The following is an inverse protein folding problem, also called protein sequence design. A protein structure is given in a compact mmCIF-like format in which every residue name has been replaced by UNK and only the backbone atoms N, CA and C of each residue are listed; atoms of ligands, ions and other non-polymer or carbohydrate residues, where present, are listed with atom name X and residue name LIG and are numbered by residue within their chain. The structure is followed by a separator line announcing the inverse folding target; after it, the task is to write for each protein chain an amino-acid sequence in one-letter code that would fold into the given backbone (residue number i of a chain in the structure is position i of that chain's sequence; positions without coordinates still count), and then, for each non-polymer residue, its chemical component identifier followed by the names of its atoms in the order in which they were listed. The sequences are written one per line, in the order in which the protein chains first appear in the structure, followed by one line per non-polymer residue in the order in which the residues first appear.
data_IF_156328281300
#
_entry.id   IF_156328281300
#
_cell.length_a   1.000
_cell.length_b   1.000
_cell.length_c   1.000
_cell.angle_alpha   90.00
_cell.angle_beta   90.00
_cell.angle_gamma   90.00
#
_symmetry.space_group_name_H-M   'P 1'
#
loop_
_entity.id
_entity.type
_entity.pdbx_description
1 polymer ?
#
# COMPACT_ATOMS: atom_id res chain seq x y z
N UNK A 1 8.28 7.82 1.04
CA UNK A 1 7.78 6.63 2.37
C UNK A 1 8.03 5.58 2.24
N UNK A 2 8.23 5.02 3.90
CA UNK A 2 9.30 4.25 4.02
C UNK A 2 8.48 3.11 5.53
N UNK A 3 9.18 1.32 4.81
CA UNK A 3 8.53 0.47 5.94
C UNK A 3 8.28 -0.92 5.28
N UNK A 4 8.36 -1.82 5.53
CA UNK A 4 8.32 -3.07 5.22
C UNK A 4 6.77 -3.53 4.51
N UNK A 5 6.26 -4.24 3.49
CA UNK A 5 5.36 -4.56 3.02
C UNK A 5 4.58 -5.06 4.51
N UNK A 6 3.20 -4.92 4.39
CA UNK A 6 2.27 -5.06 5.35
C UNK A 6 2.42 -3.94 6.68
N UNK A 7 3.77 -2.86 6.69
CA UNK A 7 3.76 -2.07 7.91
C UNK A 7 2.69 -1.19 7.69
N UNK A 8 1.94 -1.70 6.84
CA UNK A 8 0.32 -0.09 6.68
C UNK A 8 0.83 1.02 6.27
N UNK A 9 1.98 1.81 5.55
CA UNK A 9 2.51 3.07 5.31
C UNK A 9 1.45 4.14 5.09
N UNK A 10 0.21 3.76 4.57
CA UNK A 10 -0.44 4.41 4.30
C UNK A 10 -1.10 5.19 5.82
N UNK A 11 -1.75 4.37 6.54
CA UNK A 11 -2.09 4.01 7.72
C UNK A 11 -0.94 4.79 8.32
N UNK A 12 0.20 4.73 8.52
CA UNK A 12 1.20 5.37 9.62
C UNK A 12 1.26 7.03 9.01
N UNK A 13 1.07 7.08 7.48
CA UNK A 13 1.05 8.71 7.14
C UNK A 13 -0.24 9.76 7.70
N UNK A 14 -1.57 8.71 7.58
CA UNK A 14 -2.69 9.12 8.21
C UNK A 14 -2.73 9.60 9.74
N UNK A 15 -1.04 8.73 10.27
CA UNK A 15 -1.45 8.99 11.81
C UNK A 15 -0.28 10.39 11.78
N UNK A 16 0.62 10.15 11.07
CA UNK A 16 1.53 11.53 11.41
C UNK A 16 0.32 12.63 11.13
N UNK A 17 -0.31 12.76 10.12
CA UNK A 17 -0.98 13.63 9.29
C UNK A 17 -1.84 14.34 10.70
N UNK A 18 -3.04 13.26 11.28
CA UNK A 18 -3.89 13.03 12.30
C UNK A 18 -2.48 14.06 13.89
N UNK A 19 -0.72 13.65 13.99
CA UNK A 19 -0.48 14.39 14.73
C UNK A 19 -0.20 15.95 14.84
N UNK A 20 -0.24 15.89 13.11
CA UNK A 20 0.41 17.32 13.01
C UNK A 20 -1.16 18.09 13.23
N UNK A 21 -2.10 17.80 12.77
CA UNK A 21 -3.02 18.73 12.09
C UNK A 21 -3.31 19.39 10.77
N UNK A 22 -3.68 19.52 10.08
CA UNK A 22 -3.75 19.82 8.74
C UNK A 22 -2.86 21.42 8.36
N UNK A 23 -2.81 22.05 9.16
CA UNK A 23 -1.75 23.42 8.57
C UNK A 23 -0.51 22.95 8.67
N UNK A 24 0.08 22.02 9.63
CA UNK A 24 1.39 21.72 9.83
C UNK A 24 1.58 20.72 8.64
N UNK A 25 0.54 19.64 8.15
CA UNK A 25 0.59 18.43 7.71
C UNK A 25 1.21 18.95 6.09
N UNK A 26 0.50 20.29 6.14
CA UNK A 26 0.26 21.26 4.67
C UNK A 26 1.66 21.32 4.53
N UNK A 27 2.38 22.32 5.84
CA UNK A 27 3.43 23.31 5.73
C UNK A 27 4.73 22.03 5.43
N UNK A 28 4.63 20.58 5.64
CA UNK A 28 6.12 19.82 6.25
C UNK A 28 5.52 18.68 4.76
N UNK A 29 5.14 18.97 3.94
CA UNK A 29 4.79 17.88 3.06
C UNK A 29 4.24 16.72 3.37
N UNK A 30 3.22 16.73 3.85
CA UNK A 30 2.94 15.56 4.82
C UNK A 30 0.79 15.39 4.03
N UNK A 31 1.05 15.20 2.81
CA UNK A 31 -0.30 15.21 2.23
C UNK A 31 -0.66 14.37 1.57
N UNK A 32 -2.37 14.50 1.21
CA UNK A 32 -3.34 13.19 0.84
C UNK A 32 -3.27 13.83 -1.00
N UNK A 33 -3.55 15.35 -0.60
CA UNK A 33 -3.49 15.88 -2.09
C UNK A 33 -2.72 16.56 -2.57
N UNK A 34 -2.49 16.89 -4.37
CA UNK A 34 -1.68 17.98 -4.36
C UNK A 34 0.20 17.32 -4.58
N UNK A 35 0.36 16.17 -4.72
CA UNK A 35 1.49 15.22 -4.55
C UNK A 35 1.17 14.46 -6.00
N UNK A 36 2.21 14.15 -7.12
CA UNK A 36 1.89 12.94 -8.03
C UNK A 36 2.52 11.81 -6.72
N UNK A 37 1.78 10.62 -6.35
CA UNK A 37 2.68 9.96 -5.77
C UNK A 37 2.73 8.54 -7.12
N UNK A 38 3.99 8.32 -7.40
CA UNK A 38 4.67 7.51 -7.71
C UNK A 38 4.72 6.37 -6.79
N UNK A 39 4.28 4.92 -7.09
CA UNK A 39 4.27 3.62 -6.44
C UNK A 39 4.66 2.61 -7.57
N UNK A 40 5.31 1.92 -7.33
CA UNK A 40 5.53 0.79 -8.39
C UNK A 40 4.59 -0.65 -8.36
N UNK A 41 3.95 -0.53 -7.30
CA UNK A 41 2.38 -1.20 -6.56
C UNK A 41 1.42 -1.28 -8.01
N UNK A 42 1.21 0.45 -7.85
CA UNK A 42 0.41 0.50 -9.36
C UNK A 42 0.69 0.21 -10.60
N UNK A 43 2.15 0.58 -11.01
CA UNK A 43 2.62 -0.17 -12.13
C UNK A 43 2.18 -1.67 -12.31
N UNK A 44 2.50 -2.37 -11.13
CA UNK A 44 1.92 -3.69 -11.70
C UNK A 44 0.99 -4.14 -11.64
N UNK A 45 -0.28 -3.69 -11.23
CA UNK A 45 -1.47 -3.48 -11.40
C UNK A 45 -1.83 -3.41 -13.00
N UNK A 46 -1.53 -2.42 -13.40
CA UNK A 46 -1.51 -1.81 -15.10
C UNK A 46 -0.83 -2.71 -16.02
N UNK A 47 0.50 -3.63 -15.48
CA UNK A 47 1.17 -4.43 -16.01
C UNK A 47 0.17 -6.15 -16.32
N UNK A 48 -0.61 -5.93 -15.01
CA UNK A 48 -1.78 -7.12 -14.80
C UNK A 48 -2.50 -7.23 -14.92
N UNK A 49 -2.70 -6.05 -16.09
CA UNK A 49 -4.05 -5.80 -17.40
C UNK A 49 -5.36 -5.32 -16.42
N UNK A 50 -5.11 -4.52 -15.08
CA UNK A 50 -5.75 -4.17 -13.79
C UNK A 50 -5.43 -2.50 -14.17
N UNK A 51 -6.66 -2.00 -14.70
CA UNK A 51 -6.82 0.04 -14.81
C UNK A 51 -6.40 0.14 -13.30
N UNK A 52 -5.78 1.14 -12.84
CA UNK A 52 -5.45 2.03 -11.86
C UNK A 52 -6.26 3.34 -12.00
N UNK A 53 -7.25 3.86 -10.88
CA UNK A 53 -7.79 5.00 -10.59
C UNK A 53 -6.37 6.45 -10.47
N UNK A 54 -6.94 6.80 -11.46
CA UNK A 54 -5.84 8.27 -11.78
C UNK A 54 -4.48 8.20 -12.33
N UNK A 55 -4.41 6.38 -12.82
CA UNK A 55 -3.23 6.66 -14.32
C UNK A 55 -4.07 6.63 -15.69
N UNK A 56 -3.73 7.44 -16.46
CA UNK A 56 -4.27 7.14 -17.94
C UNK A 56 -3.02 6.63 -18.63
N UNK A 57 -3.54 4.87 -18.81
CA UNK A 57 -2.94 4.40 -19.72
C UNK A 57 -4.02 3.79 -20.79
N UNK A 58 -3.66 3.98 -22.02
CA UNK A 58 -4.33 3.10 -23.64
C UNK A 58 -4.99 1.85 -22.85
N UNK A 59 -6.54 2.25 -22.69
CA UNK A 59 -7.21 0.70 -22.34
C UNK A 59 -6.76 -0.39 -23.30
N UNK A 60 -6.75 -0.11 -24.65
CA UNK A 60 -6.06 -1.63 -25.24
C UNK A 60 -4.83 -2.12 -24.78
N UNK A 61 -4.24 -1.02 -24.90
CA UNK A 61 -2.66 -2.03 -24.55
C UNK A 61 -2.84 -2.75 -22.72
N UNK A 62 -3.60 -2.29 -21.82
CA UNK A 62 -4.32 -3.00 -20.30
C UNK A 62 -4.90 -4.32 -20.60
N UNK A 63 -6.08 -4.04 -21.82
CA UNK A 63 -6.77 -5.16 -22.54
C UNK A 63 -5.53 -6.29 -22.85
N UNK A 64 -4.73 -6.10 -23.39
CA UNK A 64 -3.87 -7.01 -24.54
C UNK A 64 -3.02 -7.57 -23.07
N UNK A 65 -2.90 -6.82 -22.27
CA UNK A 65 -1.69 -7.53 -20.92
C UNK A 65 -3.17 -8.19 -20.06
N UNK A 66 -3.84 -8.16 -20.08
CA UNK A 66 -5.43 -8.83 -19.28
C UNK A 66 -5.10 -9.84 -19.91
N UNK A 67 -5.24 -10.16 -21.35
CA UNK A 67 -5.62 -11.44 -22.33
C UNK A 67 -4.50 -12.47 -22.21
N UNK A 68 -3.54 -11.43 -22.17
CA UNK A 68 -2.03 -12.82 -22.14
C UNK A 68 -2.30 -12.83 -20.79
N UNK A 69 -2.03 -12.60 -19.34
CA UNK A 69 -2.22 -13.47 -18.36
C UNK A 69 -2.89 -14.38 -17.76
N UNK A 70 -4.31 -13.85 -18.42
CA UNK A 70 -5.56 -14.72 -18.55
C UNK A 70 -5.26 -16.13 -19.08
N UNK A 71 -4.47 -15.89 -20.54
CA UNK A 71 -4.12 -17.20 -21.24
C UNK A 71 -3.24 -18.20 -20.75
N UNK A 72 -2.03 -17.45 -20.23
CA UNK A 72 -0.67 -18.07 -19.07
C UNK A 72 -1.33 -19.00 -18.16
N UNK A 73 -2.04 -18.02 -17.66
CA UNK A 73 -3.28 -18.88 -16.56
C UNK A 73 -3.66 -19.96 -16.59
N UNK A 74 -4.76 -19.97 -17.68
CA UNK A 74 -5.24 -21.50 -18.51
C UNK A 74 -4.34 -22.28 -19.05
N UNK A 75 -3.18 -21.77 -19.52
CA UNK A 75 -2.61 -22.82 -20.10
C UNK A 75 -1.48 -23.18 -19.08
N UNK A 76 -1.18 -22.80 -18.59
CA UNK A 76 -0.14 -23.54 -17.55
C UNK A 76 -0.57 -24.17 -16.25
N UNK A 77 -1.95 -23.20 -15.38
CA UNK A 77 -2.34 -23.44 -14.04
C UNK A 77 -4.09 -23.73 -14.59
N UNK A 78 -4.38 -24.54 -15.18
CA UNK A 78 -5.76 -24.86 -15.16
C UNK A 78 -6.65 -25.26 -13.90
N UNK A 79 -6.06 -25.99 -13.13
CA UNK A 79 -6.42 -26.49 -12.42
C UNK A 79 -6.80 -25.75 -10.75
N UNK A 80 -7.74 -25.32 -9.91
CA UNK A 80 -7.88 -24.68 -8.42
C UNK A 80 -6.60 -24.82 -7.85
N UNK A 81 -6.04 -24.13 -7.08
CA UNK A 81 -4.88 -24.40 -6.49
C UNK A 81 -6.10 -25.65 -5.00
N UNK A 82 -4.64 -25.57 -3.80
CA UNK A 82 -5.21 -26.02 -2.47
C UNK A 82 -6.52 -25.61 -1.82
N UNK A 83 -6.63 -24.12 -2.11
CA UNK A 83 -8.14 -23.79 -1.46
C UNK A 83 -9.06 -23.86 -2.12
N UNK A 84 -9.43 -24.76 -3.55
CA UNK A 84 -10.41 -24.88 -4.10
C UNK A 84 -10.59 -23.62 -5.18
N UNK A 85 -9.47 -22.87 -5.66
CA UNK A 85 -10.23 -21.20 -5.62
C UNK A 85 -9.00 -21.36 -7.22
N UNK A 86 -8.87 -20.64 -8.52
CA UNK A 86 -8.35 -20.06 -9.23
C UNK A 86 -7.07 -19.85 -8.63
N UNK A 87 -5.75 -19.44 -9.66
CA UNK A 87 -4.37 -18.63 -9.80
C UNK A 87 -5.53 -17.24 -10.33
N UNK A 88 -4.98 -16.37 -9.49
CA UNK A 88 -5.39 -14.82 -10.02
C UNK A 88 -4.18 -13.96 -11.17
N UNK A 89 -4.71 -12.97 -11.16
CA UNK A 89 -3.64 -12.16 -12.05
C UNK A 89 -2.41 -11.50 -10.92
N UNK A 90 -3.05 -10.61 -10.17
CA UNK A 90 -2.36 -10.37 -8.77
C UNK A 90 -1.32 -11.48 -7.81
N UNK A 91 -1.49 -12.21 -8.18
CA UNK A 91 -0.84 -13.57 -7.44
C UNK A 91 0.67 -13.98 -7.98
N UNK A 92 0.56 -13.13 -9.28
CA UNK A 92 1.82 -13.09 -10.20
C UNK A 92 2.47 -11.96 -10.27
N UNK A 93 2.05 -11.26 -9.60
CA UNK A 93 3.20 -9.60 -9.06
C UNK A 93 4.38 -9.85 -8.80
N UNK A 94 5.24 -10.65 -8.95
CA UNK A 94 6.42 -11.08 -8.48
C UNK A 94 7.35 -11.01 -9.70
N UNK A 95 6.58 -11.63 -11.17
CA UNK A 95 6.96 -11.73 -12.22
C UNK A 95 7.62 -10.17 -13.14
N UNK A 96 6.37 -9.41 -12.75
CA UNK A 96 6.14 -7.87 -13.03
C UNK A 96 7.35 -7.10 -12.03
N UNK A 97 7.93 -7.58 -11.37
CA UNK A 97 8.69 -6.65 -9.93
C UNK A 97 9.64 -5.99 -10.72
N UNK A 98 10.59 -6.27 -11.56
CA UNK A 98 11.58 -5.79 -11.71
C UNK A 98 11.16 -4.51 -12.70
N UNK A 99 10.43 -4.51 -13.87
CA UNK A 99 9.83 -3.83 -14.78
C UNK A 99 8.92 -3.29 -14.21
N UNK A 100 8.00 -3.51 -13.22
CA UNK A 100 7.64 -1.99 -12.00
C UNK A 100 8.01 -1.36 -11.59
N UNK A 101 9.50 -2.02 -11.13
CA UNK A 101 10.35 -0.90 -10.52
C UNK A 101 11.02 0.18 -11.51
N UNK A 102 11.60 -0.41 -12.48
CA UNK A 102 12.58 0.08 -13.50
C UNK A 102 11.43 1.57 -14.25
N UNK A 103 10.23 0.52 -14.02
CA UNK A 103 9.09 2.20 -14.90
C UNK A 103 8.50 3.00 -13.82
N UNK A 104 8.51 2.63 -12.53
CA UNK A 104 8.24 3.38 -11.62
C UNK A 104 9.27 4.55 -11.25
N UNK A 105 10.95 4.21 -11.51
CA UNK A 105 11.66 4.71 -11.39
C UNK A 105 11.90 5.88 -12.43
N UNK A 106 11.84 5.46 -14.07
CA UNK A 106 11.49 6.33 -14.86
C UNK A 106 10.24 7.34 -14.95
N UNK A 107 9.78 7.19 -14.48
CA UNK A 107 8.11 7.98 -14.05
C UNK A 107 8.47 9.33 -12.96
N UNK A 108 9.16 8.48 -11.73
CA UNK A 108 9.64 9.54 -10.93
C UNK A 108 11.20 10.36 -11.57
N UNK A 109 12.10 10.05 -12.15
CA UNK A 109 12.87 11.00 -12.35
C UNK A 109 12.28 11.84 -13.74
N UNK A 110 11.39 11.84 -14.67
CA UNK A 110 10.51 12.58 -15.41
C UNK A 110 10.35 13.59 -14.65
N UNK A 111 9.09 12.97 -13.82
CA UNK A 111 8.55 14.10 -12.65
C UNK A 111 9.37 15.20 -11.81
N UNK A 112 10.89 14.44 -11.38
CA UNK A 112 11.47 15.66 -10.64
C UNK A 112 12.09 16.21 -11.54
N UNK A 113 12.38 16.28 -12.82
CA UNK A 113 13.05 16.98 -14.19
C UNK A 113 12.04 18.23 -14.61
N UNK A 114 10.42 17.70 -14.35
CA UNK A 114 9.67 18.67 -14.40
C UNK A 114 9.40 19.29 -13.40
N UNK A 115 10.02 19.35 -12.01
CA UNK A 115 10.16 19.64 -10.65
C UNK A 115 8.27 20.03 -9.87
N UNK A 116 7.96 18.39 -10.18
CA UNK A 116 6.43 18.48 -9.71
C UNK A 116 6.88 17.97 -8.01
N UNK A 117 5.64 18.59 -7.48
CA UNK A 117 6.00 17.82 -6.09
C UNK A 117 5.40 16.33 -6.22
N UNK A 118 6.13 15.65 -5.63
CA UNK A 118 6.16 14.31 -5.79
C UNK A 118 6.06 13.24 -4.32
N UNK A 119 5.44 12.42 -4.17
CA UNK A 119 5.36 11.47 -2.53
C UNK A 119 5.85 10.25 -3.45
N UNK A 120 7.00 9.55 -3.10
CA UNK A 120 7.93 8.63 -3.53
C UNK A 120 7.33 6.89 -2.26
N UNK A 121 6.64 6.19 -2.98
CA UNK A 121 6.32 4.73 -2.55
C UNK A 121 7.51 4.23 -2.31
N UNK A 122 7.81 3.38 -1.49
CA UNK A 122 8.98 2.18 -1.37
C UNK A 122 8.90 1.83 0.27
N UNK A 123 10.24 0.85 0.54
CA UNK A 123 10.45 0.27 1.43
C UNK A 123 11.50 0.80 2.28
N UNK A 124 12.50 1.40 1.20
CA UNK A 124 13.75 2.00 1.52
C UNK A 124 14.96 1.14 1.91
N UNK A 125 14.63 -0.27 1.61
CA UNK A 125 15.42 -1.32 2.65
C UNK A 125 16.79 -1.65 1.75
N UNK A 126 17.15 -1.24 0.83
CA UNK A 126 18.75 -1.07 0.17
C UNK A 126 20.01 0.31 0.37
N UNK A 127 20.25 -0.30 1.74
CA UNK A 127 21.28 0.70 1.70
C UNK A 127 22.46 -0.30 1.46
N UNK A 128 23.98 0.13 1.30
CA UNK A 128 24.84 -0.33 1.38
C UNK A 128 26.10 0.41 2.80
N UNK A 129 26.69 -0.63 3.32
CA UNK A 129 27.80 0.01 4.54
C UNK A 129 28.08 1.30 3.78
N UNK A 130 28.82 1.12 2.61
CA UNK A 130 29.30 1.92 1.89
C UNK A 130 28.64 3.43 1.68
N UNK A 131 27.54 3.66 2.23
CA UNK A 131 26.59 4.55 1.77
C UNK A 131 26.34 5.02 0.40
N UNK A 132 26.45 3.89 -0.26
CA UNK A 132 25.37 3.79 -1.34
C UNK A 132 24.07 2.98 -1.17
N UNK A 133 22.95 3.40 -2.78
CA UNK A 133 21.58 3.01 -1.98
C UNK A 133 20.52 3.97 -1.89
N UNK A 134 19.33 3.36 -1.99
CA UNK A 134 18.08 4.24 -2.79
C UNK A 134 17.57 5.47 -1.66
N UNK A 135 18.57 5.11 -0.77
CA UNK A 135 18.26 6.94 0.01
C UNK A 135 19.34 8.01 -0.92
N UNK A 136 20.48 7.38 -0.05
CA UNK A 136 21.45 8.57 -0.92
C UNK A 136 21.10 9.13 -2.29
N UNK A 137 20.70 7.76 -3.71
CA UNK A 137 20.11 8.18 -4.55
C UNK A 137 19.17 9.15 -4.78
N UNK A 138 18.22 9.14 -4.00
CA UNK A 138 17.10 9.81 -3.96
C UNK A 138 17.34 10.83 -3.60
N UNK A 139 18.49 11.53 -2.64
CA UNK A 139 18.75 12.65 -1.63
C UNK A 139 19.46 13.21 -2.92
N UNK A 140 20.20 12.73 -4.13
CA UNK A 140 20.60 13.39 -4.83
C UNK A 140 20.41 13.88 -6.11
N UNK A 141 19.26 12.99 -6.67
CA UNK A 141 18.19 13.37 -7.21
C UNK A 141 17.34 14.84 -7.26
N UNK A 142 16.87 14.58 -5.87
CA UNK A 142 16.20 15.73 -5.65
C UNK A 142 16.75 16.99 -5.52
N UNK A 143 18.09 16.62 -5.25
CA UNK A 143 19.25 17.92 -5.33
C UNK A 143 19.70 18.68 -6.25
N UNK A 144 19.67 17.04 -7.42
CA UNK A 144 20.37 17.83 -8.84
C UNK A 144 19.05 18.67 -9.05
N UNK A 145 17.57 18.09 -8.88
CA UNK A 145 16.56 18.90 -9.24
C UNK A 145 15.91 19.89 -8.54
N UNK A 146 16.86 20.43 -7.52
CA UNK A 146 16.68 21.81 -6.49
C UNK A 146 15.47 21.91 -5.91
N UNK A 147 14.88 20.41 -5.47
CA UNK A 147 13.98 20.34 -4.15
C UNK A 147 14.30 20.95 -3.13
N UNK A 148 13.79 21.78 -2.41
CA UNK A 148 14.33 22.78 -0.99
C UNK A 148 13.60 22.02 -0.41
N UNK A 149 12.52 20.82 -0.35
CA UNK A 149 11.62 20.27 1.20
C UNK A 149 12.08 18.79 0.63
N UNK A 150 12.10 17.86 1.91
CA UNK A 150 12.38 16.73 2.27
C UNK A 150 11.69 16.02 2.85
N UNK A 151 10.49 15.51 2.97
CA UNK A 151 9.66 14.27 4.42
C UNK A 151 10.04 13.07 4.02
N UNK A 152 10.39 12.91 4.90
CA UNK A 152 10.97 10.78 5.22
C UNK A 152 9.55 10.52 5.81
N UNK A 153 8.39 9.73 5.66
CA UNK A 153 7.71 9.35 6.46
C UNK A 153 8.01 7.90 6.77
N UNK A 154 8.37 6.76 7.73
CA UNK A 154 8.89 5.46 7.97
C UNK A 154 7.93 5.22 8.87
N UNK A 155 7.72 3.66 8.53
CA UNK A 155 6.43 3.11 9.90
C UNK A 155 7.19 2.10 10.36
N UNK A 156 7.19 2.27 11.25
CA UNK A 156 8.05 0.97 12.27
C UNK A 156 7.05 0.22 12.73
N UNK A 157 7.29 -1.48 12.56
CA UNK A 157 6.01 -2.34 13.07
C UNK A 157 6.29 -3.63 12.89
N UNK A 158 6.00 -4.10 13.98
CA UNK A 158 6.45 -5.54 14.38
C UNK A 158 6.47 -6.67 13.19
N UNK A 159 7.75 -7.34 12.69
CA UNK A 159 7.81 -8.19 11.89
C UNK A 159 6.26 -8.82 12.11
N UNK A 160 6.04 -9.84 12.87
CA UNK A 160 4.95 -10.49 13.23
C UNK A 160 3.55 -9.87 12.78
N UNK A 161 3.58 -8.33 12.83
CA UNK A 161 2.21 -7.74 12.43
C UNK A 161 2.32 -7.46 10.89
N UNK A 162 3.31 -6.70 10.41
CA UNK A 162 3.80 -6.97 9.43
C UNK A 162 3.97 -8.49 7.96
N UNK A 163 3.89 -9.40 8.60
CA UNK A 163 3.53 -11.15 8.35
C UNK A 163 2.15 -11.04 7.98
N UNK A 164 1.14 -10.93 8.99
CA UNK A 164 -0.21 -10.85 9.42
C UNK A 164 -1.27 -9.61 8.61
N UNK A 165 -0.45 -8.74 8.18
CA UNK A 165 -1.02 -7.53 7.53
C UNK A 165 -0.51 -8.21 6.00
N UNK A 166 -0.18 -8.68 5.62
CA UNK A 166 0.59 -9.03 4.41
C UNK A 166 -0.06 -10.23 3.44
N UNK A 167 -0.36 -11.14 4.74
CA UNK A 167 -0.90 -12.25 4.39
C UNK A 167 -2.82 -11.65 4.21
N UNK A 168 -2.97 -11.20 5.34
CA UNK A 168 -3.97 -10.61 5.02
C UNK A 168 -4.88 -9.36 3.62
N UNK A 169 -3.68 -8.79 3.14
CA UNK A 169 -4.05 -7.85 2.00
C UNK A 169 -4.35 -8.59 0.95
N UNK A 170 -3.52 -9.96 1.03
CA UNK A 170 -3.97 -10.80 -0.02
C UNK A 170 -4.98 -11.82 0.07
N UNK A 171 -5.36 -12.68 1.26
CA UNK A 171 -6.18 -13.09 1.38
C UNK A 171 -7.90 -12.80 1.40
N UNK A 172 -7.99 -12.21 1.80
CA UNK A 172 -9.05 -11.29 1.89
C UNK A 172 -9.68 -10.64 0.74
N UNK A 173 -8.92 -9.99 -0.82
CA UNK A 173 -9.76 -9.85 -1.78
C UNK A 173 -9.75 -10.92 -2.48
N UNK A 174 -8.64 -11.75 -2.23
CA UNK A 174 -8.70 -13.31 -2.75
C UNK A 174 -10.08 -13.79 -2.84
N UNK A 175 -10.37 -14.24 -1.19
CA UNK A 175 -11.71 -15.14 -1.01
C UNK A 175 -12.83 -14.63 -1.87
N UNK A 176 -12.71 -13.17 -2.30
CA UNK A 176 -13.71 -12.48 -3.06
C UNK A 176 -13.83 -12.81 -4.81
N UNK A 177 -12.31 -13.15 -5.19
CA UNK A 177 -12.37 -13.41 -6.89
C UNK A 177 -11.65 -12.24 -7.32
N UNK A 178 -11.20 -11.19 -5.93
CA UNK A 178 -10.79 -9.96 -6.65
C UNK A 178 -9.35 -10.40 -7.65
N UNK A 179 -9.11 -10.03 -8.81
CA UNK A 179 -7.91 -10.19 -9.50
C UNK A 179 -6.87 -9.54 -9.78
N UNK A 180 -7.25 -8.55 -8.58
CA UNK A 180 -6.18 -7.37 -8.02
C UNK A 180 -5.40 -7.78 -6.54
N UNK A 181 -5.77 -9.09 -6.18
CA UNK A 181 -5.16 -9.81 -4.55
C UNK A 181 -3.62 -9.96 -4.95
N UNK A 182 -2.55 -9.26 -4.75
CA UNK A 182 -1.54 -9.30 -4.55
C UNK A 182 -1.20 -10.23 -3.04
N UNK A 183 -0.13 -11.64 -4.12
CA UNK A 183 0.77 -11.98 -2.42
C UNK A 183 1.88 -11.53 -2.56
N UNK A 184 2.53 -11.77 -0.98
CA UNK A 184 3.21 -10.91 -1.06
C UNK A 184 3.95 -12.16 -0.18
N UNK A 185 5.31 -13.27 -0.63
CA UNK A 185 6.08 -13.77 -0.05
C UNK A 185 6.73 -13.57 1.71
N UNK A 186 6.56 -14.62 2.22
CA UNK A 186 7.07 -14.21 3.57
C UNK A 186 8.45 -13.74 3.69
N UNK A 187 9.20 -14.17 2.91
CA UNK A 187 10.87 -14.01 2.95
C UNK A 187 10.94 -12.03 2.35
N UNK A 188 10.05 -11.91 2.16
CA UNK A 188 9.96 -10.10 1.04
C UNK A 188 10.12 -9.45 2.15
N UNK A 189 9.25 -10.11 3.34
CA UNK A 189 8.85 -9.26 4.87
C UNK A 189 10.27 -9.65 5.45
N UNK A 190 10.40 -11.30 5.45
CA UNK A 190 11.58 -11.09 6.92
C UNK A 190 12.57 -10.52 6.50
N UNK A 191 13.71 -10.44 5.35
CA UNK A 191 14.27 -9.89 4.81
C UNK A 191 14.97 -8.98 4.90
N UNK A 192 13.71 -7.94 5.55
CA UNK A 192 13.92 -6.59 6.09
C UNK A 192 14.10 -6.87 7.52
N UNK A 193 14.02 -7.13 8.18
CA UNK A 193 14.36 -7.28 9.38
C UNK A 193 15.93 -8.47 9.48
N UNK A 194 16.83 -8.08 10.25
CA UNK A 194 17.97 -8.15 10.70
C UNK A 194 17.95 -9.13 12.19
N UNK A 195 18.61 -10.54 12.03
CA UNK A 195 18.37 -11.12 13.66
C UNK A 195 18.68 -10.65 14.65
N UNK A 196 18.34 -10.25 15.54
CA UNK A 196 17.83 -10.07 16.67
C UNK A 196 18.07 -8.37 16.64
N UNK A 197 17.13 -7.73 15.63
CA UNK A 197 16.83 -6.32 15.71
C UNK A 197 15.55 -6.44 15.83
N UNK A 198 14.80 -5.43 16.87
CA UNK A 198 13.31 -5.35 16.29
C UNK A 198 12.57 -4.14 15.57
N UNK A 199 13.40 -3.38 14.98
CA UNK A 199 13.23 -2.49 13.84
C UNK A 199 13.93 -2.80 12.51
N UNK A 200 12.82 -2.59 11.73
CA UNK A 200 13.29 -2.88 10.39
C UNK A 200 14.59 -2.34 9.82
N UNK A 201 15.52 -3.02 9.09
CA UNK A 201 16.29 -1.73 7.92
C UNK A 201 15.71 -0.67 7.74
N UNK A 202 14.21 -0.80 7.39
CA UNK A 202 13.66 0.00 6.41
C UNK A 202 13.94 1.79 7.32
N UNK A 203 13.68 1.43 8.90
CA UNK A 203 13.56 2.64 9.42
C UNK A 203 15.45 3.10 9.82
N UNK A 204 16.02 2.13 9.80
CA UNK A 204 17.59 2.52 10.09
C UNK A 204 17.94 3.47 8.67
N UNK A 205 17.51 2.70 7.41
CA UNK A 205 17.89 3.46 6.15
C UNK A 205 17.04 4.91 6.23
N UNK A 206 16.01 5.16 6.52
CA UNK A 206 15.02 6.74 6.84
C UNK A 206 16.19 7.09 7.86
N UNK A 207 16.39 6.89 8.67
CA UNK A 207 17.57 7.61 9.78
C UNK A 207 18.57 7.71 9.13
N UNK A 208 19.38 7.32 8.21
CA UNK A 208 20.35 7.75 7.76
C UNK A 208 20.23 8.39 6.37
N UNK A 209 18.75 8.37 5.71
CA UNK A 209 18.40 9.11 4.44
C UNK A 209 17.98 10.83 4.98
N UNK A 210 17.16 10.57 6.43
CA UNK A 210 17.23 11.53 6.96
C UNK A 210 18.34 12.79 7.11
N UNK A 211 19.58 12.07 7.51
CA UNK A 211 20.58 12.86 8.36
C UNK A 211 21.69 13.12 7.34
N UNK A 212 21.41 12.59 5.35
CA UNK A 212 22.22 12.58 4.68
C UNK A 212 21.79 14.13 4.15
N UNK A 213 20.33 14.10 4.28
CA UNK A 213 19.79 15.21 3.96
C UNK A 213 19.31 16.36 4.63
N UNK A 214 20.00 16.59 5.83
CA UNK A 214 20.42 17.45 6.44
C UNK A 214 21.42 18.88 6.28
N UNK A 215 22.42 17.90 6.33
CA UNK A 215 23.84 18.18 6.01
C UNK A 215 23.62 18.67 4.69
N UNK A 216 23.00 18.64 3.52
CA UNK A 216 22.93 19.52 2.01
C UNK A 216 22.32 21.04 2.21
N UNK A 217 23.07 21.74 1.98
CA UNK A 217 22.32 23.16 2.24
C UNK A 217 21.21 23.39 1.04
N UNK A 218 21.01 22.56 -0.08
CA UNK A 218 19.83 23.07 -0.47
C UNK A 218 18.76 22.71 -0.40
N UNK A 219 18.64 21.87 0.90
CA UNK A 219 17.31 21.40 1.32
C UNK A 219 17.06 22.41 2.71
N UNK A 220 15.90 23.64 2.40
CA UNK A 220 15.75 24.32 3.85
C UNK A 220 15.02 24.04 4.63
N UNK A 221 14.20 22.47 4.03
CA UNK A 221 13.50 21.92 5.07
C UNK A 221 13.12 20.74 5.03
N UNK A 222 14.00 19.79 5.70
CA UNK A 222 13.82 18.51 6.33
C UNK A 222 13.53 17.44 7.29
N UNK A 223 12.35 16.83 7.30
CA UNK A 223 12.05 16.19 8.24
C UNK A 223 11.90 14.84 8.12
N UNK A 224 12.04 14.10 9.08
CA UNK A 224 11.80 12.56 9.46
C UNK A 224 10.29 12.30 10.52
N UNK A 225 9.79 11.61 10.04
CA UNK A 225 8.43 11.53 10.58
C UNK A 225 8.81 9.81 10.87
N UNK A 226 8.20 8.93 12.03
CA UNK A 226 8.91 7.64 12.37
C UNK A 226 7.21 7.46 13.24
N UNK A 227 6.36 6.58 12.08
CA UNK A 227 5.26 6.05 13.02
C UNK A 227 5.60 4.53 13.56
N UNK A 228 6.05 4.32 14.80
CA UNK A 228 6.19 3.02 15.31
C UNK A 228 4.54 2.53 16.52
N UNK A 229 3.85 1.46 15.09
CA UNK A 229 3.05 1.17 15.34
C UNK A 229 2.79 -0.02 16.52
N UNK A 230 1.98 -0.18 17.49
CA UNK A 230 1.57 -1.30 18.23
C UNK A 230 0.14 -1.87 17.50
N UNK A 231 -0.10 -3.11 18.54
CA UNK A 231 -1.55 -3.54 18.09
C UNK A 231 -2.67 -2.07 18.91
N UNK A 232 -2.26 -1.38 19.89
CA UNK A 232 -3.23 -0.39 20.50
C UNK A 232 -3.08 0.99 20.94
N UNK A 233 -1.54 1.36 19.77
CA UNK A 233 -1.53 2.76 19.80
C UNK A 233 -0.72 2.94 18.76
N UNK A 234 -0.18 4.28 18.02
CA UNK A 234 0.78 4.75 17.37
C UNK A 234 1.73 5.96 17.96
N UNK A 235 2.94 5.90 18.26
CA UNK A 235 3.83 6.25 18.27
C UNK A 235 4.20 7.02 17.69
N UNK A 236 3.99 8.69 17.33
CA UNK A 236 4.47 9.50 16.03
C UNK A 236 6.03 10.22 16.70
N UNK A 237 6.94 9.72 16.12
CA UNK A 237 8.44 10.66 16.46
C UNK A 237 8.65 11.15 15.40
N UNK A 238 8.59 12.22 15.89
CA UNK A 238 9.51 13.71 14.34
C UNK A 238 10.63 14.32 14.41
N UNK A 239 11.15 13.93 13.93
CA UNK A 239 13.12 14.38 13.80
C UNK A 239 13.32 15.76 13.31
N UNK A 240 13.53 16.79 13.32
CA UNK A 240 13.74 18.00 12.57
C UNK A 240 14.64 18.07 11.48
N UNK A 241 15.22 18.93 10.63
CA UNK A 241 16.40 18.99 10.44
C UNK A 241 17.99 19.09 11.29
N UNK A 242 17.87 19.53 12.62
CA UNK A 242 18.92 19.92 13.38
C UNK A 242 19.04 18.67 14.25
N UNK A 243 18.37 17.56 13.95
CA UNK A 243 18.02 16.31 14.74
C UNK A 243 17.27 16.42 16.10
N UNK A 244 16.44 17.28 16.48
CA UNK A 244 15.37 17.40 17.54
C UNK A 244 13.93 16.59 17.39
N UNK A 245 14.28 16.06 18.31
CA UNK A 245 13.23 14.70 17.97
C UNK A 245 12.27 15.39 19.33
N UNK A 246 11.15 15.19 18.85
CA UNK A 246 9.91 15.49 19.56
C UNK A 246 8.56 14.06 19.44
N UNK A 247 8.13 13.77 20.53
CA UNK A 247 7.32 12.45 20.30
C UNK A 247 5.66 13.06 20.84
N UNK A 248 4.60 12.14 19.82
CA UNK A 248 3.39 11.88 19.92
C UNK A 248 2.56 10.55 20.18
N UNK A 249 1.97 10.04 21.14
CA UNK A 249 0.90 9.37 21.26
C UNK A 249 -0.10 9.29 20.67
N UNK A 250 -0.81 8.74 19.46
CA UNK A 250 -1.98 8.90 19.17
C UNK A 250 -2.50 7.11 19.97
N UNK A 251 -3.37 7.34 20.75
CA UNK A 251 -4.33 6.03 21.13
C UNK A 251 -4.82 5.23 20.01
N UNK A 252 -4.97 4.11 19.77
CA UNK A 252 -5.94 3.27 18.64
C UNK A 252 -7.80 3.39 18.97
N UNK A 253 -8.13 4.74 18.43
CA UNK A 253 -10.03 4.72 19.22
C UNK A 253 -10.39 3.55 18.78
N UNK A 254 -10.97 3.39 20.23
CA UNK A 254 -11.86 2.13 20.25
C UNK A 254 -12.96 2.06 19.20
N UNK A 255 -12.92 0.58 18.37
CA UNK A 255 -13.60 -0.07 17.37
C UNK A 255 -14.98 0.49 17.70
N UNK A 256 -16.01 1.43 17.45
CA UNK A 256 -16.91 1.68 17.03
C UNK A 256 -17.52 0.23 17.33
N UNK A 257 -18.16 -0.19 18.38
CA UNK A 257 -19.29 -1.16 19.15
C UNK A 257 -20.30 -0.74 17.53
N UNK A 258 -20.08 -2.14 16.52
CA UNK A 258 -21.16 -2.32 15.81
C UNK A 258 -22.17 -2.53 16.71
N UNK A 259 -23.53 -1.35 17.02
CA UNK A 259 -24.99 -2.41 17.56
C UNK A 259 -24.84 -3.22 16.90
N UNK A 260 -25.20 -4.36 17.59
CA UNK A 260 -25.80 -5.40 16.95
C UNK A 260 -26.90 -5.10 16.01
N UNK A 261 -27.25 -5.48 15.20
CA UNK A 261 -28.65 -5.15 14.25
C UNK A 261 -29.72 -5.69 15.11
N UNK A 262 -30.26 -4.61 15.43
CA UNK A 262 -32.01 -5.26 16.43
C UNK A 262 -32.14 -6.62 15.72
N UNK A 263 -32.59 -7.85 16.87
CA UNK A 263 -32.69 -9.03 16.17
C UNK A 263 -34.47 -8.33 15.67
N UNK A 264 -34.58 -8.39 14.92
CA UNK A 264 -36.13 -8.32 14.08
C UNK A 264 -36.74 -9.38 14.87
N UNK A 265 -37.68 -8.89 15.23
CA UNK A 265 -39.03 -10.14 16.04
C UNK A 265 -39.74 -10.87 14.91
N UNK A 266 -39.71 -12.25 15.19
CA UNK A 266 -39.86 -13.50 14.17
C UNK A 266 -41.11 -12.42 13.79
N UNK A 267 -41.91 -12.60 12.58
CA UNK A 267 -42.49 -12.38 11.88
C UNK A 267 -43.68 -13.84 10.96
N UNK A 268 -44.18 -14.45 12.34
CA UNK A 268 -45.06 -15.10 11.75
C UNK A 268 -45.85 -14.71 10.76
N UNK A 269 -45.81 -15.27 9.16
CA UNK A 269 -46.69 -15.44 8.39
C UNK A 269 -46.85 -16.51 7.98
N UNK A 270 -48.26 -16.79 8.18
CA UNK A 270 -48.58 -18.26 8.28
C UNK A 270 -48.93 -18.19 6.52
N UNK A 271 -48.58 -19.18 6.10
CA UNK A 271 -48.97 -19.84 4.29
C UNK A 271 -50.23 -19.79 3.90
N UNK A 272 -50.84 -18.69 2.91
CA UNK A 272 -52.18 -18.95 2.29
C UNK A 272 -51.43 -19.45 1.05
N UNK A 273 -51.21 -20.55 0.73
CA UNK A 273 -51.87 -21.35 -0.57
C UNK A 273 -53.24 -20.32 -1.27
N UNK A 274 -52.68 -20.25 -1.90
CA UNK A 274 -53.36 -19.75 -3.53
C UNK A 274 -53.46 -20.59 -4.15
N UNK A 275 -54.65 -21.98 -4.27
CA UNK A 275 -55.08 -22.88 -5.50
C UNK A 275 -55.65 -22.42 -6.49
N UNK A 276 -54.59 -22.62 -7.50
CA UNK A 276 -55.41 -22.24 -9.03
C UNK A 276 -55.57 -23.09 -9.72
N UNK A 277 -56.89 -23.49 -9.58
CA UNK A 277 -58.20 -24.48 -10.01
C UNK A 277 -57.94 -24.39 -11.65
N UNK A 278 -57.60 -25.58 -12.43
CA UNK A 278 -57.69 -25.22 -13.78
C UNK A 278 -59.39 -25.96 -14.19
N UNK A 279 -59.67 -25.45 -15.56
CA UNK A 279 -61.45 -25.01 -15.81
C UNK A 279 -61.51 -26.62 -16.55
N UNK A 280 -62.62 -27.22 -15.80
CA UNK A 280 -63.09 -28.74 -16.63
C UNK A 280 -63.32 -28.95 -17.82
N UNK A 281 -63.08 -29.95 -18.83
CA UNK A 281 -63.81 -30.16 -20.03
C UNK A 281 -65.57 -30.51 -19.96
N UNK A 282 -65.75 -29.71 -20.28
CA UNK A 282 -67.32 -30.24 -20.52
C UNK A 282 -67.53 -30.99 -22.15
N UNK A 283 -67.94 -32.23 -21.68
CA UNK A 283 -68.28 -33.01 -22.75
C UNK A 283 -69.93 -32.59 -23.35
N UNK A 284 -70.33 -32.20 -24.49
CA UNK A 284 -71.41 -32.53 -25.15
C UNK A 284 -70.77 -33.62 -25.74
N UNK A 285 -71.67 -34.70 -25.71
CA UNK A 285 -72.74 -35.04 -25.67
C UNK A 285 -73.72 -36.54 -24.73
#
# INVERSE_FOLDING_TARGET
MAGPPGAGKSKGVAAVRTALGPKEAERLGVVDDGFITVDADDVKQVLLGNPVAGLDVDPELVGQAREHWDRLIADHAPRPLADGRPLLRGELSTLVHQLSTDTANDAREQLMAEHVNITIEGTLQWMEPSGKGQGPRLINALRTEQYTQVTIVAVDTPQQMCLEAAHQRWITPRSQGDVTARYTPPAAVTSMFTPNNTVSRCIDNARITHQLASVHAPFSQVNLFIAHRSPTSTVIEHVDRDGLSRSTTLQASTPPTKPLPPRTPTRNHPLQHNRITPPTPGLGR
#
